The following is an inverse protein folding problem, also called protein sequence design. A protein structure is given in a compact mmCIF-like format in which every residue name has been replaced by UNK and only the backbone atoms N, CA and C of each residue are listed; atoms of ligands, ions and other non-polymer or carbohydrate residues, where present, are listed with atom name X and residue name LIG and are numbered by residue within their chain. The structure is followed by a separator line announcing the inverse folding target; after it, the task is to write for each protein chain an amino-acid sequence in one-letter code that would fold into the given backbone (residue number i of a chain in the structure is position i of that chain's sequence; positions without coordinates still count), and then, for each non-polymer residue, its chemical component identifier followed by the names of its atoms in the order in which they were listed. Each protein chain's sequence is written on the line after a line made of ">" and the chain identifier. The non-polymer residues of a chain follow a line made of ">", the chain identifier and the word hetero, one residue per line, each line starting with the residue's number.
data_IF_404528428364
#
_entry.id   IF_404528428364
#
_cell.length_a   1.000
_cell.length_b   1.000
_cell.length_c   1.000
_cell.angle_alpha   90.00
_cell.angle_beta   90.00
_cell.angle_gamma   90.00
#
_symmetry.space_group_name_H-M   'P 1'
#
loop_
_entity.id
_entity.type
_entity.pdbx_description
1 polymer ?
#
# COMPACT_ATOMS: atom_id res chain seq x y z
N UNK A 1 9.51 -10.91 -14.10
CA UNK A 1 10.14 -10.47 -13.27
C UNK A 1 10.10 -8.95 -13.01
N UNK A 2 9.79 -8.16 -12.15
CA UNK A 2 9.24 -7.01 -12.65
C UNK A 2 10.61 -5.93 -12.40
N UNK A 3 10.24 -5.09 -13.41
CA UNK A 3 11.93 -4.42 -13.72
C UNK A 3 11.22 -3.06 -13.57
N UNK A 4 12.29 -1.96 -12.43
CA UNK A 4 12.06 -0.86 -12.38
C UNK A 4 11.78 0.09 -14.13
N UNK A 5 11.52 1.50 -14.00
CA UNK A 5 11.25 2.38 -14.96
C UNK A 5 12.72 2.49 -16.47
N UNK A 6 13.95 2.29 -15.02
CA UNK A 6 15.07 2.25 -16.00
C UNK A 6 15.53 0.89 -16.43
N UNK A 7 14.70 -0.44 -16.21
CA UNK A 7 15.09 -2.12 -16.89
C UNK A 7 15.78 -2.86 -15.63
N UNK A 8 16.06 -2.19 -14.49
CA UNK A 8 17.04 -2.88 -13.60
C UNK A 8 15.68 -3.86 -12.59
N UNK A 9 15.64 -5.02 -11.92
CA UNK A 9 15.22 -5.84 -11.79
C UNK A 9 14.84 -5.19 -10.00
N UNK A 10 13.66 -5.22 -10.18
CA UNK A 10 12.91 -4.65 -8.52
C UNK A 10 13.18 -5.55 -7.63
N UNK A 11 13.66 -4.93 -6.21
CA UNK A 11 14.53 -5.38 -5.31
C UNK A 11 13.21 -6.12 -4.36
N UNK A 12 12.79 -7.61 -4.20
CA UNK A 12 12.30 -8.05 -3.47
C UNK A 12 12.14 -7.44 -1.59
N UNK A 13 11.20 -7.07 -1.38
CA UNK A 13 10.81 -6.86 -0.12
C UNK A 13 11.70 -8.07 1.04
N UNK A 14 12.94 -7.96 1.97
CA UNK A 14 13.64 -9.29 2.51
C UNK A 14 12.95 -8.59 4.18
N UNK A 15 12.40 -7.43 4.30
CA UNK A 15 11.98 -7.52 6.02
C UNK A 15 10.21 -7.74 5.73
N UNK A 16 9.56 -8.12 5.00
CA UNK A 16 8.00 -8.30 5.07
C UNK A 16 8.08 -9.47 5.83
N UNK A 17 8.12 -9.66 7.01
CA UNK A 17 7.53 -10.77 7.43
C UNK A 17 5.95 -11.26 7.38
N UNK A 18 5.52 -12.47 6.64
CA UNK A 18 4.17 -12.37 6.63
C UNK A 18 3.96 -12.90 8.21
N UNK A 19 2.14 -12.30 8.06
CA UNK A 19 1.61 -12.77 9.46
C UNK A 19 1.11 -13.99 10.04
N UNK A 20 1.74 -14.42 11.11
CA UNK A 20 1.50 -15.66 11.41
C UNK A 20 0.30 -16.12 12.22
N UNK A 21 0.23 -15.34 13.02
CA UNK A 21 -1.29 -15.34 13.70
C UNK A 21 -2.25 -14.73 13.41
N UNK A 22 -3.33 -15.89 13.43
CA UNK A 22 -4.72 -15.34 12.66
C UNK A 22 -5.10 -13.88 12.94
N UNK A 23 -5.60 -13.29 12.21
CA UNK A 23 -6.63 -12.14 12.50
C UNK A 23 -7.96 -12.26 13.21
N UNK A 24 -8.39 -11.45 13.85
CA UNK A 24 -9.93 -11.41 14.15
C UNK A 24 -10.60 -11.33 13.34
N UNK A 25 -11.92 -11.88 13.75
CA UNK A 25 -13.15 -12.04 12.89
C UNK A 25 -13.45 -10.42 12.12
N UNK A 26 -13.51 -9.33 12.83
CA UNK A 26 -13.57 -8.17 13.08
C UNK A 26 -13.15 -7.34 11.83
N UNK A 27 -10.86 -7.85 12.10
CA UNK A 27 -10.27 -7.16 11.51
C UNK A 27 -10.22 -8.23 9.60
N UNK A 28 -11.05 -9.48 10.06
CA UNK A 28 -10.74 -10.01 8.58
C UNK A 28 -11.92 -9.27 7.89
N UNK A 29 -13.26 -9.17 8.14
CA UNK A 29 -14.16 -8.64 8.04
C UNK A 29 -13.70 -7.17 7.06
N UNK A 30 -13.21 -6.18 7.85
CA UNK A 30 -12.98 -4.65 7.76
C UNK A 30 -12.10 -5.16 6.26
N UNK A 31 -11.15 -6.11 6.20
CA UNK A 31 -9.96 -6.21 5.07
C UNK A 31 -10.84 -6.67 3.50
N UNK A 32 -11.76 -7.70 3.77
CA UNK A 32 -12.94 -8.19 2.84
C UNK A 32 -13.66 -7.17 2.58
N UNK A 33 -14.17 -6.43 2.87
CA UNK A 33 -14.84 -4.96 2.77
C UNK A 33 -13.66 -4.46 1.97
N UNK A 34 -13.35 -3.86 2.24
CA UNK A 34 -11.81 -2.59 2.23
C UNK A 34 -11.03 -2.65 1.13
N UNK A 35 -9.70 -3.81 1.16
CA UNK A 35 -9.10 -4.30 0.53
C UNK A 35 -9.33 -3.67 -1.29
N UNK A 36 -10.25 -4.59 -2.10
CA UNK A 36 -10.75 -4.03 -3.14
C UNK A 36 -11.07 -2.41 -3.83
N UNK A 37 -11.25 -1.80 -2.45
CA UNK A 37 -11.40 -0.71 -2.98
C UNK A 37 -9.89 0.39 -2.55
N UNK A 38 -9.08 0.33 -1.35
CA UNK A 38 -7.96 0.47 -1.61
C UNK A 38 -6.53 -0.16 -1.14
N UNK A 39 -6.62 -1.02 -2.06
CA UNK A 39 -5.61 -1.91 -1.78
C UNK A 39 -5.04 -2.23 -3.01
N UNK A 40 -3.50 -1.95 -3.51
CA UNK A 40 -2.91 -2.14 -4.78
C UNK A 40 -2.25 -4.07 -4.52
N UNK A 41 -2.64 -4.34 -5.91
CA UNK A 41 -1.72 -5.93 -6.16
C UNK A 41 -0.17 -5.77 -6.14
N UNK A 42 0.32 -6.47 -5.21
CA UNK A 42 1.77 -5.84 -5.39
C UNK A 42 2.03 -6.97 -6.79
N UNK A 43 1.78 -7.44 -7.51
CA UNK A 43 1.75 -8.32 -8.59
C UNK A 43 1.01 -6.70 -9.72
N UNK A 44 1.84 -6.63 -11.07
CA UNK A 44 1.27 -5.65 -11.89
C UNK A 44 1.83 -5.11 -12.73
N UNK A 45 1.59 -4.34 -13.57
CA UNK A 45 2.15 -3.37 -14.52
C UNK A 45 2.49 -2.21 -13.77
N UNK A 46 3.60 -1.06 -13.71
CA UNK A 46 3.96 0.06 -12.95
C UNK A 46 2.67 1.04 -13.03
N UNK A 47 2.48 1.25 -11.95
CA UNK A 47 1.63 2.23 -11.97
C UNK A 47 2.00 3.79 -11.18
N UNK A 48 1.62 4.90 -11.67
CA UNK A 48 1.93 6.05 -11.35
C UNK A 48 0.84 6.78 -9.67
N UNK A 49 1.11 7.59 -9.23
CA UNK A 49 0.09 7.86 -8.05
C UNK A 49 -1.01 8.58 -8.41
N UNK A 50 -0.47 9.20 -9.91
CA UNK A 50 -2.10 10.33 -10.72
C UNK A 50 -2.33 9.25 -11.26
N UNK A 51 -2.30 8.06 -11.28
CA UNK A 51 -3.83 6.93 -12.28
C UNK A 51 -4.29 6.32 -10.83
N UNK A 52 -3.78 5.86 -9.84
CA UNK A 52 -4.23 5.77 -8.22
C UNK A 52 -5.25 6.56 -7.78
N UNK A 53 -5.07 8.08 -7.74
CA UNK A 53 -5.65 9.04 -7.00
C UNK A 53 -6.26 9.76 -7.90
N UNK A 54 -6.64 9.61 -9.17
CA UNK A 54 -7.49 10.24 -10.34
C UNK A 54 -6.81 12.06 -10.61
N UNK A 55 -5.77 12.50 -10.01
CA UNK A 55 -5.42 13.81 -9.74
C UNK A 55 -3.93 13.76 -9.56
N UNK A 56 -3.55 15.26 -9.94
CA UNK A 56 -2.20 15.83 -9.77
C UNK A 56 -2.05 16.18 -8.37
N UNK A 57 -1.30 15.79 -7.29
CA UNK A 57 -1.46 16.32 -6.06
C UNK A 57 0.22 16.01 -5.22
N UNK A 58 0.75 16.25 -4.75
CA UNK A 58 1.70 16.21 -3.52
C UNK A 58 1.47 15.10 -3.27
N UNK A 59 2.18 13.56 -3.06
CA UNK A 59 2.39 12.14 -2.38
C UNK A 59 3.23 11.92 -1.66
N UNK A 60 2.67 11.79 -0.39
CA UNK A 60 3.22 11.01 0.91
C UNK A 60 3.45 9.50 0.72
N UNK A 61 4.54 9.07 1.40
CA UNK A 61 4.68 7.66 1.53
C UNK A 61 4.91 7.31 2.64
N UNK A 62 4.32 6.93 3.29
CA UNK A 62 5.07 5.90 4.56
C UNK A 62 5.03 4.36 4.62
N UNK A 63 6.50 3.73 4.90
CA UNK A 63 6.26 2.48 5.10
C UNK A 63 6.93 2.12 6.22
N UNK A 64 5.56 0.80 7.06
CA UNK A 64 5.83 0.33 8.18
C UNK A 64 4.64 1.03 8.74
N UNK A 65 3.28 1.76 7.95
CA UNK A 65 2.52 2.87 8.79
C UNK A 65 1.68 1.90 10.18
N UNK A 66 1.86 0.88 10.41
CA UNK A 66 1.72 0.01 11.82
C UNK A 66 -0.39 0.33 11.26
N UNK A 67 -1.16 1.26 12.22
CA UNK A 67 -2.58 1.03 12.02
C UNK A 67 -2.74 2.47 10.99
N UNK A 68 -1.88 3.18 10.75
CA UNK A 68 -1.92 4.36 9.85
C UNK A 68 -2.76 5.59 10.80
N UNK A 69 -1.94 5.81 12.08
CA UNK A 69 -2.60 7.15 12.67
C UNK A 69 -1.61 8.05 12.41
N UNK A 70 -0.20 7.91 11.75
CA UNK A 70 0.80 8.87 11.18
C UNK A 70 -0.20 9.58 10.39
N UNK A 71 -0.55 8.82 8.96
CA UNK A 71 -1.21 9.15 8.11
C UNK A 71 -2.52 9.78 8.19
N UNK A 72 -3.18 9.45 8.94
CA UNK A 72 -4.44 9.68 9.10
C UNK A 72 -4.36 11.09 9.89
N UNK A 73 -3.80 11.51 10.57
CA UNK A 73 -3.18 12.89 11.26
C UNK A 73 -2.41 13.38 10.07
N UNK A 74 -1.90 13.07 9.31
CA UNK A 74 -1.04 14.01 8.09
C UNK A 74 -2.47 14.30 7.23
N UNK A 75 -3.29 13.50 7.17
CA UNK A 75 -4.27 14.12 5.87
C UNK A 75 -5.11 14.65 6.47
N UNK A 76 -5.41 14.63 7.77
CA UNK A 76 -5.94 16.01 8.46
C UNK A 76 -5.72 16.88 8.73
N UNK A 77 -4.04 17.66 8.60
CA UNK A 77 -3.30 18.80 8.88
C UNK A 77 -3.18 19.58 7.61
N UNK A 78 -3.87 19.23 6.50
CA UNK A 78 -3.99 19.81 5.17
C UNK A 78 -5.64 20.29 4.99
#
# INVERSE_FOLDING_TARGET
>A
MMCAPDGHPMAVARTFKPRRRRMSQTRSAAFAELLPVFGLDVEGPPTSAEEIFERSAPVALEIGCGAGEAAIASALAE
#
